data_IF_197113022194
#
_entry.id   IF_197113022194
#
_cell.length_a   1.000
_cell.length_b   1.000
_cell.length_c   1.000
_cell.angle_alpha   90.00
_cell.angle_beta   90.00
_cell.angle_gamma   90.00
#
_symmetry.space_group_name_H-M   'P 1'
#
loop_
_entity.id
_entity.type
_entity.pdbx_description
1 polymer ?
#
# COMPACT_ATOMS: atom_id res chain seq x y z
N UNK A 1 -10.38 20.12 -17.62
CA UNK A 1 -10.59 19.58 -16.43
C UNK A 1 -11.21 18.44 -16.45
N UNK A 2 -10.41 17.10 -16.25
CA UNK A 2 -11.71 16.04 -16.25
C UNK A 2 -12.36 15.80 -14.54
N UNK A 3 -13.16 15.77 -14.56
CA UNK A 3 -14.12 15.70 -13.29
C UNK A 3 -13.74 14.24 -13.16
N UNK A 4 -12.90 14.54 -11.82
CA UNK A 4 -12.48 12.76 -11.28
C UNK A 4 -14.09 12.60 -10.53
N UNK A 5 -14.48 11.43 -10.99
CA UNK A 5 -15.61 10.73 -9.87
C UNK A 5 -15.23 10.65 -8.44
N UNK A 6 -16.13 11.38 -7.52
CA UNK A 6 -15.83 10.81 -6.09
C UNK A 6 -16.54 9.38 -6.01
N UNK A 7 -16.06 8.41 -5.51
CA UNK A 7 -16.33 6.95 -5.32
C UNK A 7 -15.76 7.05 -3.99
N UNK A 8 -17.30 7.12 -3.28
CA UNK A 8 -17.35 6.42 -1.49
C UNK A 8 -17.27 5.09 -1.27
N UNK A 9 -16.69 4.59 -0.70
CA UNK A 9 -16.71 3.26 -0.80
C UNK A 9 -17.43 2.71 0.93
N UNK A 10 -18.13 1.81 1.18
CA UNK A 10 -18.34 1.38 2.20
C UNK A 10 -17.32 0.29 2.63
N UNK A 11 -17.80 0.06 4.09
CA UNK A 11 -16.71 -1.28 4.84
C UNK A 11 -16.87 -2.85 3.98
N UNK A 12 -18.30 -2.46 3.42
CA UNK A 12 -18.53 -3.88 2.79
C UNK A 12 -17.77 -3.66 1.56
N UNK A 13 -17.56 -2.75 0.73
CA UNK A 13 -16.66 -2.87 -0.24
C UNK A 13 -15.52 -2.82 -0.18
N UNK A 14 -15.08 -2.68 1.17
CA UNK A 14 -13.04 -2.82 1.16
C UNK A 14 -13.00 -4.26 1.44
N UNK A 15 -14.09 -4.67 2.36
CA UNK A 15 -14.51 -6.71 2.40
C UNK A 15 -14.64 -7.26 1.42
N UNK A 16 -15.17 -7.41 0.17
CA UNK A 16 -15.43 -7.52 -0.87
C UNK A 16 -14.06 -7.30 -1.64
N UNK A 17 -13.31 -6.02 -1.72
CA UNK A 17 -11.83 -5.68 -2.41
C UNK A 17 -10.81 -6.75 -1.77
N UNK A 18 -10.71 -7.13 -0.79
CA UNK A 18 -9.72 -7.87 -0.19
C UNK A 18 -10.03 -9.34 -0.02
N UNK A 19 -11.53 -9.96 -0.23
CA UNK A 19 -11.89 -11.07 -0.36
C UNK A 19 -11.71 -11.45 -1.76
N UNK A 20 -11.60 -10.43 -2.91
CA UNK A 20 -11.17 -10.67 -3.87
C UNK A 20 -9.40 -11.15 -4.47
N UNK A 21 -8.45 -10.73 -3.60
CA UNK A 21 -7.25 -10.66 -4.10
C UNK A 21 -6.87 -11.57 -3.01
N UNK A 22 -7.55 -12.06 -2.09
CA UNK A 22 -6.88 -13.25 -0.66
C UNK A 22 -6.23 -14.53 -1.85
N UNK A 23 -7.44 -15.17 -2.71
CA UNK A 23 -6.77 -16.86 -3.58
C UNK A 23 -5.92 -16.12 -4.04
N UNK A 24 -4.91 -14.97 -4.58
CA UNK A 24 -3.98 -15.04 -4.92
C UNK A 24 -2.81 -14.70 -4.16
N UNK A 25 -2.75 -13.77 -3.45
CA UNK A 25 -1.86 -13.56 -1.95
C UNK A 25 -1.57 -14.88 -0.79
N UNK A 26 -2.76 -16.09 -0.63
CA UNK A 26 -2.70 -17.00 -0.19
C UNK A 26 -1.52 -17.95 -0.57
N UNK A 27 -1.55 -18.28 -2.10
CA UNK A 27 -0.39 -18.88 -2.68
C UNK A 27 0.81 -18.39 -2.18
N UNK A 28 1.26 -17.63 -1.98
CA UNK A 28 2.58 -17.24 -1.49
C UNK A 28 2.59 -17.49 0.39
N UNK A 29 3.52 -17.86 0.61
CA UNK A 29 4.43 -17.88 1.97
C UNK A 29 4.82 -16.37 2.61
N UNK A 30 4.27 -15.84 3.95
CA UNK A 30 5.06 -14.52 4.59
C UNK A 30 5.26 -14.73 5.71
N UNK A 31 6.51 -13.99 6.22
CA UNK A 31 6.75 -13.70 7.51
C UNK A 31 5.81 -12.52 8.27
N UNK A 32 5.60 -11.91 7.95
CA UNK A 32 5.29 -10.15 8.30
C UNK A 32 4.51 -9.35 6.95
N UNK A 33 3.92 -8.74 7.77
CA UNK A 33 2.49 -7.53 6.87
C UNK A 33 3.59 -6.40 7.48
N UNK A 34 3.66 -5.44 6.34
CA UNK A 34 4.14 -4.17 6.47
C UNK A 34 3.12 -3.20 5.79
N UNK A 35 2.43 -2.35 6.75
CA UNK A 35 1.79 -1.71 6.38
C UNK A 35 2.10 -0.44 6.11
N UNK A 36 1.99 0.25 4.84
CA UNK A 36 2.25 1.61 4.86
C UNK A 36 1.03 3.02 5.23
N UNK A 37 1.63 3.30 5.80
CA UNK A 37 0.83 4.45 6.77
C UNK A 37 0.44 5.71 6.29
N UNK A 38 -0.81 6.07 5.60
CA UNK A 38 -1.46 5.84 6.81
C UNK A 38 -2.76 5.09 6.37
N UNK A 39 -3.37 4.91 5.04
CA UNK A 39 -3.88 4.22 4.10
C UNK A 39 -3.76 2.58 4.62
N UNK A 40 -2.54 1.95 4.54
CA UNK A 40 -2.05 0.83 4.68
C UNK A 40 -2.78 0.24 5.78
N UNK A 41 -2.84 0.67 6.52
CA UNK A 41 -2.97 0.27 8.13
C UNK A 41 -4.29 -0.64 8.04
N UNK A 42 -5.25 -0.47 7.64
CA UNK A 42 -6.25 -1.02 7.84
C UNK A 42 -6.62 -2.33 7.10
N UNK A 43 -6.50 -2.04 5.38
CA UNK A 43 -6.10 -3.10 5.04
C UNK A 43 -5.03 -3.92 5.06
N UNK A 44 -3.89 -3.27 5.83
CA UNK A 44 -2.90 -4.75 6.29
C UNK A 44 -3.23 -4.92 7.31
N UNK A 45 -3.94 -5.05 8.46
CA UNK A 45 -4.60 -5.63 9.60
C UNK A 45 -5.77 -6.52 9.29
N UNK A 46 -6.71 -6.00 8.30
CA UNK A 46 -7.64 -7.41 8.00
C UNK A 46 -6.92 -8.46 6.97
N UNK A 47 -6.20 -8.24 6.28
CA UNK A 47 -4.91 -8.69 5.17
C UNK A 47 -4.59 -10.32 6.25
N UNK A 48 -3.64 -9.36 7.33
CA UNK A 48 -2.70 -10.51 8.41
C UNK A 48 -3.96 -11.36 9.08
N UNK A 49 -5.07 -10.76 9.66
CA UNK A 49 -5.36 -11.67 10.29
C UNK A 49 -6.26 -12.85 9.06
N UNK A 50 -6.57 -12.52 7.90
CA UNK A 50 -6.91 -13.32 7.55
C UNK A 50 -5.56 -14.65 6.98
N UNK A 51 -4.50 -13.96 6.70
CA UNK A 51 -3.23 -14.98 6.67
C UNK A 51 -2.85 -15.63 8.13
N UNK A 52 -3.56 -15.50 9.03
CA UNK A 52 -2.81 -15.54 10.36
C UNK A 52 -1.26 -15.42 10.88
N UNK A 53 -0.93 -13.81 10.43
CA UNK A 53 0.05 -13.11 10.64
C UNK A 53 0.10 -12.66 11.32
N UNK A 54 0.79 -12.70 12.70
CA UNK A 54 1.23 -11.82 13.52
C UNK A 54 1.46 -10.74 13.80
N UNK A 55 2.74 -10.59 12.78
CA UNK A 55 3.96 -9.45 12.80
C UNK A 55 3.22 -8.19 11.72
N UNK A 56 2.53 -7.15 12.27
CA UNK A 56 2.20 -6.27 11.33
C UNK A 56 3.27 -4.98 11.38
N UNK A 57 3.94 -4.62 10.65
CA UNK A 57 5.33 -3.56 10.63
C UNK A 57 4.97 -2.41 9.81
N UNK A 58 5.07 -1.55 10.57
CA UNK A 58 4.62 -0.21 9.80
C UNK A 58 6.11 0.74 8.90
N UNK A 59 5.54 1.20 7.40
CA UNK A 59 6.35 2.07 6.98
C UNK A 59 5.90 3.42 7.04
N UNK A 60 6.74 4.56 6.99
CA UNK A 60 6.38 5.77 6.79
C UNK A 60 7.48 6.03 6.37
N UNK A 61 7.10 6.80 4.69
CA UNK A 61 7.49 7.26 3.97
C UNK A 61 7.45 8.94 3.46
N UNK A 62 8.57 9.52 3.23
CA UNK A 62 7.63 11.07 2.53
C UNK A 62 8.40 11.12 1.63
N UNK A 63 8.43 11.82 0.51
CA UNK A 63 9.58 12.05 -0.57
C UNK A 63 9.55 13.61 -0.40
N UNK A 64 11.53 13.96 -0.27
CA UNK A 64 11.67 15.59 -0.56
C UNK A 64 11.96 15.70 -1.91
N UNK A 65 11.05 16.74 -2.05
CA UNK A 65 10.78 17.23 -3.91
C UNK A 65 12.36 18.63 -3.86
N UNK A 66 13.41 18.45 -4.60
CA UNK A 66 13.67 19.39 -5.19
C UNK A 66 13.97 19.53 -6.14
N UNK A 67 12.87 20.69 -6.26
CA UNK A 67 12.23 21.34 -7.49
C UNK A 67 13.40 21.85 -8.58
N UNK A 68 14.83 22.44 -7.94
CA UNK A 68 15.33 23.10 -8.91
C UNK A 68 16.30 22.18 -9.76
N UNK A 69 16.82 20.73 -8.83
CA UNK A 69 16.74 19.53 -9.73
C UNK A 69 16.57 18.71 -10.37
N UNK A 70 15.31 18.95 -10.13
CA UNK A 70 14.05 17.86 -10.31
C UNK A 70 14.15 16.30 -10.00
N UNK A 71 15.08 16.28 -8.86
CA UNK A 71 15.23 15.50 -7.97
C UNK A 71 14.18 14.69 -6.39
N UNK A 72 13.48 13.66 -6.21
CA UNK A 72 12.68 13.32 -5.18
C UNK A 72 13.18 11.65 -4.63
N UNK A 73 13.69 12.25 -3.33
CA UNK A 73 13.94 10.83 -2.65
C UNK A 73 13.36 10.12 -1.59
N UNK A 74 12.89 9.14 -1.46
CA UNK A 74 12.31 8.88 -0.18
C UNK A 74 12.92 8.86 1.10
N UNK A 75 12.04 9.77 1.79
CA UNK A 75 12.45 9.74 3.43
C UNK A 75 11.62 8.86 4.55
N UNK A 76 12.35 8.17 5.02
CA UNK A 76 11.57 6.79 5.83
C UNK A 76 11.47 7.40 7.14
N UNK A 77 9.96 8.29 7.59
CA UNK A 77 9.92 8.15 9.15
C UNK A 77 9.68 7.36 10.33
N UNK A 78 9.22 6.07 9.51
CA UNK A 78 9.12 4.95 10.23
C UNK A 78 9.84 3.41 9.87
N UNK A 79 10.20 2.80 9.94
CA UNK A 79 10.66 1.83 9.19
C UNK A 79 11.04 0.65 10.07
N UNK A 80 10.88 -0.88 9.59
CA UNK A 80 11.00 -1.76 10.76
C UNK A 80 13.16 -2.13 10.62
N UNK A 81 13.39 -2.41 11.44
CA UNK A 81 14.95 -2.73 11.69
C UNK A 81 15.37 -3.85 10.56
N UNK A 82 16.31 -3.25 10.00
CA UNK A 82 16.88 -4.34 8.86
C UNK A 82 16.72 -6.39 9.19
N UNK A 83 17.06 -6.13 10.58
CA UNK A 83 16.97 -7.73 11.62
C UNK A 83 15.96 -8.00 11.77
N UNK A 84 14.87 -7.26 11.37
CA UNK A 84 13.31 -7.85 10.94
C UNK A 84 13.35 -8.72 9.67
N UNK A 85 13.92 -8.03 8.71
CA UNK A 85 13.30 -8.23 7.76
C UNK A 85 14.76 -9.16 6.57
N UNK A 86 15.91 -9.32 6.89
CA UNK A 86 16.87 -10.15 6.59
C UNK A 86 16.53 -11.36 6.56
N UNK A 87 16.10 -12.24 4.99
CA UNK A 87 15.86 -14.00 4.76
C UNK A 87 14.15 -13.44 5.04
N UNK A 88 13.59 -12.45 4.89
CA UNK A 88 12.31 -12.82 5.11
C UNK A 88 11.02 -12.43 4.23
N UNK A 89 10.25 -13.18 3.24
CA UNK A 89 9.22 -12.41 2.59
C UNK A 89 8.38 -12.10 3.38
N UNK A 90 7.84 -10.55 3.23
CA UNK A 90 6.96 -9.34 3.88
C UNK A 90 5.76 -9.33 2.70
N UNK A 91 4.29 -8.94 3.15
CA UNK A 91 3.54 -8.41 2.04
C UNK A 91 3.78 -7.18 2.36
N UNK A 92 3.56 -6.22 1.41
CA UNK A 92 3.81 -4.58 1.73
C UNK A 92 2.07 -4.11 1.15
N UNK A 93 1.62 -3.74 2.03
CA UNK A 93 0.10 -3.35 1.98
C UNK A 93 -0.68 -1.90 2.28
N UNK A 94 -1.04 -1.48 0.97
CA UNK A 94 -1.49 -0.08 0.92
C UNK A 94 -2.71 0.38 0.24
N UNK A 95 -3.76 1.16 0.65
CA UNK A 95 -4.83 1.12 -0.41
C UNK A 95 -5.08 1.38 -1.14
N UNK A 96 -3.81 2.64 -2.17
CA UNK A 96 -3.69 2.99 -3.51
C UNK A 96 -2.59 3.16 -4.43
N UNK A 97 -2.68 2.18 -5.11
CA UNK A 97 -1.52 2.51 -6.01
C UNK A 97 -1.64 3.64 -6.67
N UNK A 98 -1.46 4.66 -6.25
CA UNK A 98 -1.51 5.97 -7.33
C UNK A 98 -0.32 6.47 -8.17
N UNK A 99 0.78 6.79 -7.87
CA UNK A 99 2.10 7.17 -8.54
C UNK A 99 3.13 5.72 -8.18
N UNK A 100 2.84 5.25 -7.37
CA UNK A 100 3.21 4.21 -7.02
C UNK A 100 4.51 4.52 -6.16
N UNK A 101 5.11 5.42 -5.80
CA UNK A 101 6.00 6.26 -4.93
C UNK A 101 6.51 5.16 -3.83
N UNK A 102 5.31 5.01 -2.95
CA UNK A 102 5.30 4.57 -1.40
C UNK A 102 5.96 3.68 -1.54
N UNK A 103 5.51 2.41 -2.56
CA UNK A 103 5.50 0.86 -2.49
C UNK A 103 6.35 0.57 -3.35
N UNK A 104 7.23 1.07 -4.38
CA UNK A 104 8.69 0.95 -5.02
C UNK A 104 9.34 1.43 -3.88
N UNK A 105 9.34 2.26 -2.99
CA UNK A 105 10.48 2.95 -2.06
C UNK A 105 10.42 2.14 -0.95
N UNK A 106 9.66 0.77 -0.29
CA UNK A 106 9.56 0.04 0.61
C UNK A 106 9.63 -1.44 0.41
N UNK A 107 9.36 -1.09 -0.82
CA UNK A 107 10.22 -2.74 -1.54
C UNK A 107 11.38 -2.89 -1.87
N UNK A 108 11.95 -1.56 -2.31
CA UNK A 108 13.30 -1.47 -2.15
C UNK A 108 14.46 -1.40 -0.89
N UNK A 109 13.69 -0.73 -0.45
CA UNK A 109 14.61 -0.77 1.31
C UNK A 109 14.50 -2.14 1.98
N UNK A 110 12.90 -2.74 1.71
CA UNK A 110 13.65 -4.29 2.04
C UNK A 110 14.28 -5.30 1.43
N UNK A 111 14.58 -5.15 -0.11
CA UNK A 111 15.43 -5.53 -0.34
C UNK A 111 16.78 -5.13 -0.42
N UNK A 112 16.85 -4.30 -0.07
CA UNK A 112 18.22 -3.32 0.65
C UNK A 112 18.59 -4.32 2.09
N UNK A 113 17.72 -4.39 2.33
CA UNK A 113 17.73 -4.97 4.16
C UNK A 113 18.27 -6.73 4.53
N UNK A 114 17.70 -6.92 2.87
CA UNK A 114 18.47 -8.07 2.54
C UNK A 114 17.10 -9.09 2.48
N UNK A 115 15.77 -8.51 2.85
CA UNK A 115 14.68 -9.32 2.80
C UNK A 115 14.16 -9.14 1.37
N UNK A 116 12.75 -9.59 1.24
CA UNK A 116 11.85 -10.10 -0.59
C UNK A 116 10.58 -9.41 -0.17
N UNK A 117 9.49 -8.96 -0.86
CA UNK A 117 8.50 -8.26 -0.68
C UNK A 117 7.79 -8.77 -1.73
N UNK A 118 6.29 -9.16 -1.56
CA UNK A 118 5.17 -8.83 -2.76
C UNK A 118 4.48 -7.97 -1.87
N UNK A 119 3.68 -7.00 -3.22
CA UNK A 119 2.95 -5.54 -2.87
C UNK A 119 1.14 -6.26 -3.05
N UNK A 120 0.58 -5.75 -2.06
CA UNK A 120 -1.09 -5.70 -1.80
C UNK A 120 -1.78 -4.01 -2.38
N UNK A 121 -2.64 -3.91 -2.93
CA UNK A 121 -2.97 -2.63 -2.92
C UNK A 121 -4.85 -2.82 -3.10
N UNK A 122 -5.49 -2.10 -2.60
CA UNK A 122 -7.46 -2.79 -2.43
C UNK A 122 -7.30 -1.64 -4.23
N UNK A 123 -6.60 -0.51 -4.57
CA UNK A 123 -7.03 0.26 -5.59
C UNK A 123 -5.46 0.07 -6.64
N UNK A 124 -5.28 0.34 -7.90
CA UNK A 124 -4.76 0.17 -8.86
C UNK A 124 -4.60 1.53 -9.64
N UNK A 125 -3.91 2.48 -9.85
CA UNK A 125 -3.91 3.59 -11.11
C UNK A 125 -3.21 3.38 -12.04
N UNK A 126 -3.18 2.76 -13.18
CA UNK A 126 -2.12 2.36 -14.04
C UNK A 126 -1.73 3.55 -14.52
N UNK A 127 -2.83 4.32 -14.96
CA UNK A 127 -2.56 5.60 -15.96
C UNK A 127 -1.77 7.05 -14.80
N UNK A 128 -1.52 6.94 -14.25
CA UNK A 128 -0.97 7.73 -12.79
C UNK A 128 0.34 7.28 -12.71
N UNK A 129 0.48 5.84 -12.47
CA UNK A 129 2.05 5.07 -12.09
C UNK A 129 2.92 6.21 -12.78
N UNK A 130 3.93 6.08 -12.10
CA UNK A 130 5.14 6.64 -12.78
C UNK A 130 5.76 5.11 -13.56
N UNK A 131 5.78 4.14 -12.64
CA UNK A 131 6.57 3.31 -13.66
C UNK A 131 5.58 2.31 -14.32
N UNK A 132 6.67 2.10 -15.79
CA UNK A 132 5.77 1.53 -16.85
C UNK A 132 6.44 0.20 -16.29
N UNK A 133 7.61 -0.53 -15.52
CA UNK A 133 7.78 -1.69 -15.45
C UNK A 133 7.65 -2.39 -14.36
N UNK A 134 6.95 -1.52 -13.46
CA UNK A 134 6.53 -1.78 -12.11
C UNK A 134 4.79 -1.49 -11.81
N UNK A 135 4.31 -2.69 -10.91
CA UNK A 135 2.91 -2.59 -10.70
C UNK A 135 2.94 -3.28 -9.21
N UNK A 136 1.42 -3.15 -8.50
CA UNK A 136 1.30 -3.64 -7.83
C UNK A 136 1.38 -5.50 -7.78
N UNK A 137 1.80 -6.55 -6.70
CA UNK A 137 1.42 -7.60 -7.08
C UNK A 137 0.28 -7.72 -7.40
N UNK A 138 -0.53 -7.49 -6.55
CA UNK A 138 -1.94 -7.70 -6.30
C UNK A 138 -2.68 -6.90 -5.95
N UNK A 139 -4.21 -6.63 -6.42
CA UNK A 139 -5.11 -5.21 -6.83
C UNK A 139 -6.44 -5.84 -6.60
N UNK A 140 -7.34 -5.31 -5.58
CA UNK A 140 -8.74 -5.30 -5.60
C UNK A 140 -9.40 -5.05 -7.02
N UNK A 141 -8.54 -3.48 -7.67
CA UNK A 141 -9.63 -3.02 -8.91
C UNK A 141 -8.74 -2.31 -9.41
N UNK A 142 -9.04 -1.93 -10.72
CA UNK A 142 -8.48 -0.65 -11.57
C UNK A 142 -9.40 0.52 -11.34
N UNK A 143 -8.78 1.56 -11.11
CA UNK A 143 -10.04 2.42 -11.53
C UNK A 143 -9.26 3.56 -11.68
N UNK A 144 -9.88 5.01 -12.61
CA UNK A 144 -9.54 6.52 -12.53
C UNK A 144 -10.54 7.40 -11.65
N UNK A 145 -11.04 7.02 -10.86
CA UNK A 145 -11.85 7.57 -9.94
C UNK A 145 -10.90 8.41 -8.69
N UNK A 146 -11.74 9.52 -8.19
CA UNK A 146 -11.62 9.36 -6.81
C UNK A 146 -11.96 8.59 -5.59
N UNK A 147 -11.33 7.82 -5.34
CA UNK A 147 -11.25 6.74 -4.13
C UNK A 147 -11.45 7.71 -2.58
N UNK A 148 -12.67 7.87 -2.25
CA UNK A 148 -13.32 7.88 -0.59
C UNK A 148 -12.84 6.28 0.10
N UNK A 149 -12.41 6.13 1.21
CA UNK A 149 -12.44 5.13 2.14
C UNK A 149 -13.21 5.28 3.25
N UNK A 150 -14.11 4.18 3.33
CA UNK A 150 -14.50 4.37 4.82
C UNK A 150 -13.88 5.26 5.88
N UNK A 151 -13.00 4.85 6.22
CA UNK A 151 -12.31 5.55 7.30
C UNK A 151 -11.82 7.05 7.23
N UNK A 152 -11.74 7.05 5.90
CA UNK A 152 -11.81 8.80 5.60
C UNK A 152 -13.07 9.58 5.48
N UNK A 153 -13.91 9.32 5.35
CA UNK A 153 -15.70 9.52 5.86
C UNK A 153 -15.65 10.02 6.98
N UNK A 154 -15.32 8.88 8.03
CA UNK A 154 -15.95 9.07 9.22
C UNK A 154 -14.92 10.33 9.76
N UNK A 155 -13.79 10.75 9.03
CA UNK A 155 -12.78 12.03 9.57
C UNK A 155 -13.55 13.20 9.25
N UNK A 156 -13.94 12.98 7.78
CA UNK A 156 -14.72 14.03 6.69
C UNK A 156 -15.95 14.80 7.79
N UNK A 157 -16.60 13.43 7.96
CA UNK A 157 -18.32 13.74 8.75
C UNK A 157 -17.90 14.64 9.84
N UNK A 158 -17.29 14.80 10.50
CA UNK A 158 -16.72 15.64 11.71
C UNK A 158 -16.03 17.16 11.82
N UNK A 159 -15.85 17.36 10.04
CA UNK A 159 -15.77 18.82 9.59
C UNK A 159 -14.71 19.51 10.11
N UNK A 160 -13.66 18.60 10.24
CA UNK A 160 -12.06 18.83 10.77
C UNK A 160 -11.18 18.68 9.91
#
# INVERSE_FOLDING_TARGET
>A
MSDTNKVYLSWADVDQLVSKMMPQIQSYDYELVIAITRGGIIPGAIIAERLAIQQVLIASVDFYEDEEHDLDWPVFMQFPADSFLRGKQALIVDDIWDRGKQVVSVAERIRYAGGRSLSAVLHYKPHRSQFSDKSPDFYGAITKDWIIYPWEVERGVLGI
#
